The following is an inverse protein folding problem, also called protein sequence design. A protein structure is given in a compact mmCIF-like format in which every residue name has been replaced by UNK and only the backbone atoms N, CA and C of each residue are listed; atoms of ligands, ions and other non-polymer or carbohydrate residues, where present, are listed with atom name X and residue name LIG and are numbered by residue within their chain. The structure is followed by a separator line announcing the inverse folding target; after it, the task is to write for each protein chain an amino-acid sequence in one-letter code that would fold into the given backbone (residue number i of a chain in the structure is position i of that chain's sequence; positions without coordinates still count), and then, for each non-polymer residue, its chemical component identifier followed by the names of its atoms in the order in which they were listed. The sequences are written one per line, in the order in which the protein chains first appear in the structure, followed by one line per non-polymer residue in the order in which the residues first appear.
data_IF_294358658909
#
_entry.id   IF_294358658909
#
_cell.length_a   1.000
_cell.length_b   1.000
_cell.length_c   1.000
_cell.angle_alpha   90.00
_cell.angle_beta   90.00
_cell.angle_gamma   90.00
#
_symmetry.space_group_name_H-M   'P 1'
#
loop_
_entity.id
_entity.type
_entity.pdbx_description
1 polymer ?
#
# COMPACT_ATOMS: atom_id res chain seq x y z
N UNK A 1 1.52 -4.53 3.25
CA UNK A 1 2.41 -3.26 3.65
C UNK A 1 3.31 -2.75 2.01
N UNK A 2 4.04 -3.61 1.69
CA UNK A 2 5.16 -3.16 0.83
C UNK A 2 4.29 -3.45 -0.54
N UNK A 3 3.28 -3.78 -0.91
CA UNK A 3 2.34 -3.61 -2.33
C UNK A 3 1.76 -2.54 -1.90
N UNK A 4 1.17 -2.11 -0.91
CA UNK A 4 0.45 -0.63 -0.54
C UNK A 4 1.18 0.68 -1.39
N UNK A 5 2.67 0.08 -1.19
CA UNK A 5 3.47 1.94 -1.20
C UNK A 5 3.99 1.57 -2.77
N UNK A 6 4.60 0.21 -3.16
CA UNK A 6 4.93 0.31 -4.64
C UNK A 6 3.41 0.68 -5.40
N UNK A 7 2.18 -0.12 -5.34
CA UNK A 7 0.84 0.59 -6.19
C UNK A 7 0.65 1.87 -6.10
N UNK A 8 0.71 2.54 -4.90
CA UNK A 8 0.48 4.22 -4.55
C UNK A 8 1.97 4.78 -5.56
N UNK A 9 2.67 4.34 -5.62
CA UNK A 9 4.14 4.89 -6.32
C UNK A 9 3.80 4.59 -7.82
N UNK A 10 3.18 3.24 -7.87
CA UNK A 10 2.89 3.52 -9.36
C UNK A 10 1.66 3.89 -10.23
N UNK A 11 0.86 4.53 -9.29
CA UNK A 11 -0.16 4.88 -9.80
C UNK A 11 0.11 6.30 -9.66
N UNK A 12 0.59 6.95 -8.82
CA UNK A 12 1.28 8.33 -9.28
C UNK A 12 2.49 8.85 -10.13
N UNK A 13 2.66 7.26 -11.17
CA UNK A 13 3.53 7.43 -12.20
C UNK A 13 2.67 7.02 -12.94
N UNK A 14 1.33 6.59 -13.09
CA UNK A 14 -0.12 6.75 -14.54
C UNK A 14 -0.05 5.91 -14.90
N UNK A 15 -0.10 4.83 -14.00
CA UNK A 15 -0.57 3.14 -13.88
C UNK A 15 -1.34 2.94 -13.08
N UNK A 16 -2.59 3.35 -12.86
CA UNK A 16 -3.78 3.21 -12.03
C UNK A 16 -4.81 4.23 -11.44
N UNK A 17 -6.04 4.09 -11.10
CA UNK A 17 -6.41 5.24 -10.85
C UNK A 17 -8.24 5.10 -9.77
N UNK A 18 -7.03 4.73 -8.57
CA UNK A 18 -8.22 4.13 -7.55
C UNK A 18 -7.89 5.22 -6.58
N UNK A 19 -8.82 5.42 -5.89
CA UNK A 19 -9.38 6.16 -4.96
C UNK A 19 -7.92 6.37 -4.09
N UNK A 20 -7.82 7.28 -3.16
CA UNK A 20 -6.94 7.52 -2.18
C UNK A 20 -7.06 6.78 -0.75
N UNK A 21 -8.41 6.71 -0.94
CA UNK A 21 -9.11 5.64 0.39
C UNK A 21 -8.66 4.42 0.55
N UNK A 22 -8.48 3.81 -0.87
CA UNK A 22 -8.14 2.74 -0.48
C UNK A 22 -6.80 2.10 -0.50
N UNK A 23 -6.01 2.88 -0.38
CA UNK A 23 -4.49 2.98 0.09
C UNK A 23 -4.43 3.64 1.59
N UNK A 24 -5.59 4.22 1.77
CA UNK A 24 -5.33 4.89 3.32
C UNK A 24 -6.02 3.80 4.28
N UNK A 25 -7.19 3.09 4.13
CA UNK A 25 -7.77 1.74 4.32
C UNK A 25 -7.06 0.74 4.38
N UNK A 26 -6.29 0.36 3.64
CA UNK A 26 -5.05 -0.47 3.92
C UNK A 26 -3.89 -0.27 4.71
N UNK A 27 -3.38 1.00 4.98
CA UNK A 27 -2.59 1.25 5.53
C UNK A 27 -3.13 1.74 7.53
N UNK A 28 -4.19 1.74 7.65
CA UNK A 28 -4.64 2.23 8.89
C UNK A 28 -4.90 0.30 9.48
N UNK A 29 -5.93 -0.59 8.21
CA UNK A 29 -6.08 -1.99 8.98
C UNK A 29 -4.75 -2.77 8.62
N UNK A 30 -3.42 -2.38 8.41
CA UNK A 30 -2.11 -2.98 9.39
C UNK A 30 -1.87 -2.86 10.08
N UNK A 31 -1.83 -1.50 10.30
CA UNK A 31 -1.86 -0.64 11.72
C UNK A 31 -2.42 -1.13 12.85
N UNK A 32 -3.85 -0.88 12.43
CA UNK A 32 -5.01 -1.93 13.34
C UNK A 32 -4.37 -3.52 13.86
N UNK A 33 -4.25 -4.05 12.92
CA UNK A 33 -3.38 -5.56 12.95
C UNK A 33 -2.25 -5.61 13.70
N UNK A 34 -1.08 -4.86 13.47
CA UNK A 34 -0.10 -4.43 14.53
C UNK A 34 -0.44 -4.20 15.94
N UNK A 35 -1.29 -3.57 16.04
CA UNK A 35 -1.55 -2.80 17.14
C UNK A 35 -2.30 -4.19 17.99
N UNK A 36 -3.13 -4.51 17.80
CA UNK A 36 -4.17 -6.07 17.91
C UNK A 36 -2.83 -7.69 18.01
N UNK A 37 -1.91 -7.32 17.21
CA UNK A 37 -0.64 -8.17 18.14
C UNK A 37 0.20 -7.96 18.40
N UNK A 38 0.02 -6.97 19.20
CA UNK A 38 1.21 -6.37 19.83
C UNK A 38 0.34 -6.63 21.48
N UNK A 39 -1.00 -6.34 21.34
CA UNK A 39 -1.91 -6.29 22.28
C UNK A 39 -2.16 -7.95 23.40
N UNK A 40 -2.53 -8.64 22.17
CA UNK A 40 -3.19 -10.12 22.45
C UNK A 40 -2.13 -10.98 22.05
N UNK A 41 -1.34 -10.80 21.03
CA UNK A 41 -0.73 -11.72 20.21
C UNK A 41 -0.98 -12.64 19.20
N UNK A 42 -2.60 -12.05 18.80
CA UNK A 42 -3.35 -12.55 17.70
C UNK A 42 -2.85 -11.85 16.51
N UNK A 43 -2.51 -12.29 15.06
CA UNK A 43 -2.05 -11.98 13.92
C UNK A 43 -3.55 -12.01 12.91
N UNK A 44 -4.34 -11.26 13.20
CA UNK A 44 -5.43 -11.24 12.58
C UNK A 44 -6.21 -9.49 11.91
N UNK A 45 -6.41 -9.75 10.71
CA UNK A 45 -6.98 -8.58 9.74
C UNK A 45 -8.46 -8.42 10.29
N UNK A 46 -9.12 -7.94 10.12
CA UNK A 46 -10.33 -7.39 10.50
C UNK A 46 -11.05 -7.75 9.22
N UNK A 47 -11.83 -8.52 9.14
CA UNK A 47 -12.58 -8.58 8.10
C UNK A 47 -13.21 -7.92 6.99
N UNK A 48 -13.37 -6.79 7.63
CA UNK A 48 -14.04 -6.03 6.47
C UNK A 48 -13.24 -5.01 6.02
N UNK A 49 -11.31 -5.09 6.05
CA UNK A 49 -10.13 -5.15 5.80
C UNK A 49 -10.41 -6.18 4.33
N UNK A 50 -10.72 -7.24 4.50
CA UNK A 50 -10.57 -8.27 3.54
C UNK A 50 -10.62 -7.66 2.28
N UNK A 51 -12.13 -6.91 1.53
CA UNK A 51 -12.16 -6.01 0.11
C UNK A 51 -11.00 -5.25 -0.11
N UNK A 52 -10.90 -4.60 0.69
CA UNK A 52 -9.54 -3.50 0.72
C UNK A 52 -8.47 -3.83 -0.29
N UNK A 53 -7.76 -5.27 0.56
CA UNK A 53 -6.29 -5.95 0.19
C UNK A 53 -7.00 -6.71 -0.97
N UNK A 54 -7.78 -7.37 -1.53
CA UNK A 54 -8.40 -7.53 -2.60
C UNK A 54 -8.30 -6.78 -3.62
N UNK A 55 -8.90 -5.60 -3.39
CA UNK A 55 -9.06 -4.63 -4.35
C UNK A 55 -7.80 -4.22 -4.97
N UNK A 56 -6.59 -3.84 -4.05
CA UNK A 56 -5.13 -3.28 -3.88
C UNK A 56 -4.62 -4.14 -4.62
N UNK A 57 -4.63 -5.83 -4.48
CA UNK A 57 -4.02 -6.68 -5.00
C UNK A 57 -4.12 -6.93 -6.72
N UNK A 58 -5.70 -6.95 -6.51
CA UNK A 58 -5.61 -6.66 -8.38
C UNK A 58 -5.65 -5.48 -9.13
N UNK A 59 -5.70 -4.57 -8.45
CA UNK A 59 -4.69 -3.47 -8.93
C UNK A 59 -3.46 -3.39 -8.88
N UNK A 60 -2.76 -3.70 -8.28
CA UNK A 60 -1.31 -4.10 -8.17
C UNK A 60 -0.55 -5.10 -9.11
N UNK A 61 -1.37 -6.40 -9.57
CA UNK A 61 -1.16 -6.99 -10.73
C UNK A 61 -1.40 -6.45 -12.21
N UNK A 62 -2.74 -5.58 -12.16
CA UNK A 62 -3.28 -4.48 -13.56
C UNK A 62 -1.58 -3.86 -13.90
N UNK A 63 -1.46 -3.37 -12.83
CA UNK A 63 -0.35 -2.49 -12.52
C UNK A 63 0.73 -2.65 -13.43
N UNK A 64 1.47 -4.49 -13.09
CA UNK A 64 2.66 -5.11 -13.59
C UNK A 64 2.57 -5.53 -14.72
N UNK A 65 1.55 -5.88 -15.21
CA UNK A 65 0.84 -6.33 -16.23
C UNK A 65 1.75 -5.28 -17.41
N UNK A 66 1.10 -4.06 -17.15
CA UNK A 66 1.69 -3.04 -17.90
C UNK A 66 2.88 -2.06 -18.12
N UNK A 67 3.05 -2.01 -16.55
CA UNK A 67 4.35 -0.72 -16.11
C UNK A 67 5.63 -1.82 -17.06
N UNK A 68 6.62 -0.62 -17.66
CA UNK A 68 7.64 -0.65 -17.77
C UNK A 68 8.76 -0.66 -16.73
N UNK A 69 9.60 -1.98 -16.57
CA UNK A 69 10.09 -2.14 -15.57
C UNK A 69 11.11 -1.23 -14.64
N UNK A 70 11.58 -0.18 -15.51
CA UNK A 70 12.32 0.53 -15.02
C UNK A 70 11.39 1.61 -13.83
N UNK A 71 10.07 1.69 -13.90
CA UNK A 71 8.87 2.33 -13.84
C UNK A 71 8.42 1.56 -12.07
N UNK A 72 8.54 0.05 -12.38
CA UNK A 72 8.66 -0.71 -10.82
C UNK A 72 9.59 -0.39 -10.26
N UNK A 73 11.23 -0.75 -10.99
CA UNK A 73 12.67 -0.17 -10.28
C UNK A 73 12.25 0.81 -9.30
N UNK A 74 11.87 2.03 -10.31
CA UNK A 74 11.91 3.27 -9.31
C UNK A 74 10.34 3.20 -8.02
N UNK A 75 9.73 2.63 -8.47
CA UNK A 75 8.48 2.61 -7.07
C UNK A 75 9.29 1.46 -6.20
N UNK A 76 10.37 0.75 -6.34
CA UNK A 76 10.73 -0.15 -5.30
C UNK A 76 11.94 0.37 -4.81
N UNK A 77 12.32 1.61 -5.34
CA UNK A 77 13.88 2.57 -4.72
C UNK A 77 12.70 3.76 -4.09
N UNK A 78 11.95 4.25 -4.32
CA UNK A 78 10.92 5.11 -3.53
C UNK A 78 10.41 4.54 -2.29
N UNK A 79 10.20 3.22 -2.15
CA UNK A 79 9.67 2.58 -0.91
C UNK A 79 10.79 2.25 -0.09
N UNK A 80 12.29 1.48 -0.46
CA UNK A 80 13.69 1.37 -0.09
C UNK A 80 13.63 2.62 1.33
N UNK A 81 13.80 4.28 0.15
CA UNK A 81 14.08 5.26 0.75
C UNK A 81 13.23 5.74 1.70
N UNK A 82 11.78 5.62 1.67
CA UNK A 82 10.79 5.24 2.78
C UNK A 82 11.20 4.68 4.16
N UNK A 83 11.74 3.44 4.02
CA UNK A 83 11.44 2.38 4.91
C UNK A 83 12.88 2.81 5.66
N UNK A 84 13.87 3.35 5.03
CA UNK A 84 14.90 3.55 5.27
C UNK A 84 15.21 5.40 6.09
N UNK A 85 14.02 6.27 6.14
CA UNK A 85 13.66 7.37 6.44
C UNK A 85 13.45 7.28 7.81
N UNK A 86 13.06 8.73 7.98
CA UNK A 86 12.10 9.19 9.25
C UNK A 86 10.85 10.24 8.95
N UNK A 87 10.85 10.05 7.47
CA UNK A 87 9.64 10.69 6.88
C UNK A 87 7.82 9.70 7.31
N UNK A 88 7.24 11.27 7.08
CA UNK A 88 5.99 10.46 7.52
C UNK A 88 5.20 9.61 6.20
N UNK A 89 4.08 8.88 5.94
CA UNK A 89 3.49 8.20 5.27
C UNK A 89 3.38 9.09 3.61
N UNK A 90 3.94 8.46 2.32
CA UNK A 90 3.93 9.12 1.10
C UNK A 90 2.57 9.09 0.85
N UNK A 91 1.51 8.55 1.11
CA UNK A 91 0.27 8.54 0.93
C UNK A 91 -0.60 9.86 1.90
N UNK A 92 -1.17 10.85 1.14
CA UNK A 92 -1.96 11.88 1.95
C UNK A 92 -3.06 11.62 2.49
N UNK A 93 -3.03 12.05 3.81
CA UNK A 93 -4.32 12.02 4.42
C UNK A 93 -5.73 11.81 4.05
N UNK A 94 -5.30 12.77 3.14
CA UNK A 94 -7.04 13.56 2.53
C UNK A 94 -6.96 14.33 2.70
N UNK A 95 -7.84 15.13 1.86
CA UNK A 95 -8.45 16.56 2.16
C UNK A 95 -9.23 16.27 3.25
#
# INVERSE_FOLDING_TARGET
MRTVYVAWFLQQAGYGDEPLELYKLAEYAVEAALTLAHESGEWRLADDALPVFEKLLALHDSQLAVAPLHKVVDAERRLARFLHGTASSPIPEGE
#
